data_IF_304303820866
#
_entry.id   IF_304303820866
#
_cell.length_a   1.000
_cell.length_b   1.000
_cell.length_c   1.000
_cell.angle_alpha   90.00
_cell.angle_beta   90.00
_cell.angle_gamma   90.00
#
_symmetry.space_group_name_H-M   'P 1'
#
loop_
_entity.id
_entity.type
_entity.pdbx_description
1 polymer ?
#
# COMPACT_ATOMS: atom_id res chain seq x y z
N UNK A 1 14.72 24.85 -0.51
CA UNK A 1 14.29 25.23 0.67
C UNK A 1 14.81 24.46 1.91
N UNK A 2 15.18 24.38 3.34
CA UNK A 2 14.84 23.29 3.79
C UNK A 2 13.75 23.22 4.92
N UNK A 3 13.23 21.70 5.31
CA UNK A 3 12.34 21.98 6.49
C UNK A 3 12.65 22.79 7.63
N UNK A 4 11.66 23.04 7.75
CA UNK A 4 11.52 23.58 9.13
C UNK A 4 11.18 22.47 10.83
N UNK A 5 12.21 22.20 11.74
CA UNK A 5 11.96 21.41 12.84
C UNK A 5 10.65 21.46 12.92
N UNK A 6 9.59 19.86 13.26
CA UNK A 6 8.71 20.13 13.87
C UNK A 6 8.80 20.37 15.30
N UNK A 7 8.19 21.16 15.78
CA UNK A 7 7.58 21.09 17.66
C UNK A 7 6.41 21.02 17.61
N UNK A 8 5.19 20.42 17.35
CA UNK A 8 3.78 20.00 17.59
C UNK A 8 3.72 18.66 18.17
N UNK A 9 2.94 18.25 18.37
CA UNK A 9 2.50 17.00 19.00
C UNK A 9 2.74 15.65 18.16
N UNK A 10 3.17 14.68 18.63
CA UNK A 10 3.06 13.10 17.81
C UNK A 10 1.73 12.84 18.21
N UNK A 11 1.00 12.59 18.59
CA UNK A 11 -0.56 12.48 19.11
C UNK A 11 -1.14 13.75 18.45
N UNK A 12 -2.14 13.59 17.47
CA UNK A 12 -2.71 14.73 17.17
C UNK A 12 -4.47 14.58 17.37
N UNK A 13 -4.58 15.19 18.55
CA UNK A 13 -6.27 15.20 18.68
C UNK A 13 -6.92 16.48 18.62
N UNK A 14 -6.51 17.28 17.82
CA UNK A 14 -6.96 18.78 17.41
C UNK A 14 -7.70 18.63 15.62
N UNK A 15 -8.98 18.95 15.64
CA UNK A 15 -9.55 18.81 14.06
C UNK A 15 -8.53 19.77 13.07
N UNK A 16 -8.46 20.12 12.01
CA UNK A 16 -8.14 20.63 11.21
C UNK A 16 -6.52 20.96 11.42
N UNK A 17 -5.85 20.08 11.56
CA UNK A 17 -4.36 20.37 12.29
C UNK A 17 -3.45 20.27 10.89
N UNK A 18 -2.50 21.24 10.96
CA UNK A 18 -1.69 20.77 9.84
C UNK A 18 -0.47 21.34 9.77
N UNK A 19 0.17 20.01 8.88
CA UNK A 19 2.01 19.82 9.39
C UNK A 19 2.18 20.18 7.93
N UNK A 20 2.59 21.43 8.32
CA UNK A 20 3.35 22.13 6.26
C UNK A 20 5.02 22.57 6.77
N UNK A 21 6.11 21.97 5.83
CA UNK A 21 7.21 22.63 5.22
C UNK A 21 7.79 22.09 6.61
N UNK A 22 7.67 20.90 7.10
CA UNK A 22 8.32 20.61 8.53
C UNK A 22 8.93 19.09 8.30
N UNK A 23 9.93 18.92 9.13
CA UNK A 23 10.83 17.90 9.08
C UNK A 23 10.06 17.06 10.58
N UNK A 24 10.21 15.90 10.89
CA UNK A 24 9.04 15.24 11.82
C UNK A 24 10.46 14.21 11.94
N UNK A 25 10.20 14.01 13.32
CA UNK A 25 11.03 12.98 13.96
C UNK A 25 10.55 11.67 15.44
N UNK A 26 9.04 11.72 14.76
CA UNK A 26 8.30 10.73 15.53
C UNK A 26 6.99 10.53 14.66
N UNK A 27 6.19 9.04 15.43
CA UNK A 27 5.40 8.82 14.77
C UNK A 27 3.92 9.99 15.12
N UNK A 28 3.30 9.83 14.11
CA UNK A 28 2.45 10.99 14.32
C UNK A 28 0.98 9.57 14.57
N UNK A 29 0.22 9.71 15.18
CA UNK A 29 -0.61 9.03 15.75
C UNK A 29 -1.77 10.30 15.40
N UNK A 30 -2.57 9.91 14.37
CA UNK A 30 -3.67 10.72 14.18
C UNK A 30 -4.90 10.65 14.83
N UNK A 31 -5.63 11.17 15.46
CA UNK A 31 -6.84 11.43 16.16
C UNK A 31 -8.00 11.97 16.33
N UNK A 32 -7.54 12.74 15.08
CA UNK A 32 -8.71 13.71 14.74
C UNK A 32 -9.13 14.01 13.28
N UNK A 33 -10.78 14.51 12.69
CA UNK A 33 -10.77 14.45 11.48
C UNK A 33 -10.11 15.85 11.27
N UNK A 34 -9.79 15.68 9.54
CA UNK A 34 -9.43 16.59 8.46
C UNK A 34 -7.86 17.34 8.82
N UNK A 35 -7.08 16.22 9.30
CA UNK A 35 -5.20 16.49 9.37
C UNK A 35 -4.72 16.33 8.44
N UNK A 36 -4.03 17.75 7.75
CA UNK A 36 -3.16 17.66 6.53
C UNK A 36 -1.91 17.55 7.07
N UNK A 37 -1.29 16.93 6.57
CA UNK A 37 0.30 16.84 6.02
C UNK A 37 0.71 16.84 4.73
N UNK A 38 1.69 18.20 4.75
CA UNK A 38 1.75 18.65 4.02
C UNK A 38 3.70 19.18 3.18
N UNK A 39 4.03 18.82 2.06
CA UNK A 39 5.55 19.53 2.25
C UNK A 39 6.25 18.76 3.01
N UNK A 40 6.25 17.91 3.66
CA UNK A 40 7.00 17.59 4.85
C UNK A 40 7.96 16.25 4.44
N UNK A 41 9.00 15.98 5.56
CA UNK A 41 9.55 14.90 5.70
C UNK A 41 9.28 14.05 7.05
N UNK A 42 8.88 12.92 7.07
CA UNK A 42 8.54 11.95 8.96
C UNK A 42 9.81 11.31 8.44
N UNK A 43 10.13 11.34 9.33
CA UNK A 43 10.52 10.05 9.68
C UNK A 43 10.43 9.43 10.94
N UNK A 44 9.36 8.49 10.57
CA UNK A 44 8.46 7.94 11.65
C UNK A 44 7.03 7.31 11.02
N UNK A 45 6.48 6.59 11.30
CA UNK A 45 5.22 6.15 11.01
C UNK A 45 3.88 6.78 10.69
N UNK A 46 2.70 7.50 10.03
CA UNK A 46 2.19 8.32 10.17
C UNK A 46 0.43 7.20 10.28
N UNK A 47 -0.52 7.39 11.44
CA UNK A 47 -1.11 6.23 11.19
C UNK A 47 -2.43 6.55 11.90
N UNK A 48 -3.79 6.35 11.40
CA UNK A 48 -4.63 6.25 12.36
C UNK A 48 -5.11 4.40 12.88
N UNK A 49 -5.21 4.64 13.84
CA UNK A 49 -6.12 3.48 14.74
C UNK A 49 -7.59 3.09 14.50
N UNK A 50 -7.60 2.72 12.82
CA UNK A 50 -9.76 2.34 12.72
C UNK A 50 -9.81 1.54 13.64
N UNK A 51 -9.57 0.56 14.41
CA UNK A 51 -10.42 -0.14 15.48
C UNK A 51 -10.39 0.42 16.59
N UNK A 52 -9.88 1.80 16.85
CA UNK A 52 -10.30 2.62 18.08
C UNK A 52 -11.89 2.97 17.67
N UNK A 53 -12.98 2.29 18.51
CA UNK A 53 -14.47 3.30 18.48
C UNK A 53 -14.56 4.70 18.84
N UNK A 54 -13.48 5.36 18.81
CA UNK A 54 -13.29 6.65 18.42
C UNK A 54 -12.95 7.34 17.26
N UNK A 55 -12.95 6.13 15.96
CA UNK A 55 -11.98 6.95 15.16
C UNK A 55 -12.96 7.37 13.84
N UNK A 56 -14.39 6.92 13.97
CA UNK A 56 -15.25 6.85 13.30
C UNK A 56 -15.20 8.50 12.11
N UNK A 57 -14.22 9.52 12.98
CA UNK A 57 -14.30 10.84 11.96
C UNK A 57 -13.24 11.20 11.62
N UNK A 58 -12.13 10.41 12.15
CA UNK A 58 -10.41 10.70 12.29
C UNK A 58 -10.53 11.19 10.58
N UNK A 59 -9.74 11.65 10.07
CA UNK A 59 -9.14 11.46 8.41
C UNK A 59 -7.56 12.24 8.36
N UNK A 60 -7.08 11.94 7.26
CA UNK A 60 -6.12 12.13 7.37
C UNK A 60 -5.89 12.84 5.51
N UNK A 61 -4.86 14.02 5.10
CA UNK A 61 -4.34 13.88 3.84
C UNK A 61 -3.01 14.35 4.13
N UNK A 62 -2.53 13.34 3.49
CA UNK A 62 -0.68 13.04 3.37
C UNK A 62 -0.75 13.62 1.94
N UNK A 63 -0.11 15.21 1.48
CA UNK A 63 0.16 15.58 0.08
C UNK A 63 1.53 16.03 0.03
N UNK A 64 2.09 15.59 -0.90
CA UNK A 64 3.83 16.32 -1.54
C UNK A 64 4.84 16.04 -0.43
N UNK A 65 4.92 14.86 0.49
CA UNK A 65 5.46 14.71 1.45
C UNK A 65 5.94 13.36 1.78
N UNK A 66 6.95 13.10 2.10
CA UNK A 66 8.22 11.80 2.05
C UNK A 66 8.07 11.47 3.44
N UNK A 67 7.49 9.88 3.50
CA UNK A 67 7.28 9.05 5.04
C UNK A 67 8.51 7.95 5.08
N UNK A 68 9.80 8.14 5.75
CA UNK A 68 10.76 7.00 5.94
C UNK A 68 10.27 6.74 7.48
N UNK A 69 9.52 5.02 7.69
CA UNK A 69 9.59 4.41 8.26
C UNK A 69 10.42 3.71 8.75
N UNK A 70 11.97 3.52 8.19
CA UNK A 70 13.07 3.34 8.82
C UNK A 70 12.22 1.59 8.51
N UNK A 71 13.12 0.69 9.99
CA UNK A 71 13.03 -0.59 10.08
C UNK A 71 12.23 -0.85 11.17
N UNK A 72 10.81 -1.19 10.56
CA UNK A 72 9.93 -1.52 11.46
C UNK A 72 8.69 -2.78 10.89
N UNK A 73 8.61 -3.70 11.90
CA UNK A 73 7.62 -4.54 11.70
C UNK A 73 5.98 -3.71 11.38
N UNK A 74 6.35 -2.62 10.78
CA UNK A 74 4.64 -2.09 10.90
C UNK A 74 4.18 -1.67 9.31
N UNK A 75 3.22 -1.74 8.87
CA UNK A 75 2.87 0.06 7.21
C UNK A 75 3.72 0.85 7.86
N UNK A 76 4.26 1.67 6.90
CA UNK A 76 4.24 3.04 7.26
C UNK A 76 3.43 4.11 7.15
N UNK A 77 2.62 4.03 6.64
CA UNK A 77 1.49 5.13 6.26
C UNK A 77 -0.18 4.43 6.70
N UNK A 78 -1.08 4.11 7.60
CA UNK A 78 -1.78 2.89 7.87
C UNK A 78 -2.86 3.75 8.51
N UNK A 79 -3.86 3.03 8.98
CA UNK A 79 -5.35 2.72 7.85
C UNK A 79 -6.17 4.15 8.81
N UNK A 80 -7.68 3.51 8.54
CA UNK A 80 -8.73 4.49 8.18
C UNK A 80 -8.85 5.15 6.92
N UNK A 81 -9.69 6.36 7.50
CA UNK A 81 -10.10 7.51 6.54
C UNK A 81 -8.44 8.07 5.81
N UNK A 82 -8.20 7.63 4.92
CA UNK A 82 -6.52 7.69 4.01
C UNK A 82 -6.31 8.39 2.97
N UNK A 83 -6.24 9.41 2.44
CA UNK A 83 -5.55 10.14 0.98
C UNK A 83 -3.94 10.13 0.88
N UNK A 84 -3.48 9.85 0.27
CA UNK A 84 -2.08 9.63 0.13
C UNK A 84 -2.09 10.37 -1.29
N UNK A 85 -1.19 11.35 -1.50
CA UNK A 85 -1.13 11.84 -2.47
C UNK A 85 0.40 12.66 -3.02
N UNK A 86 0.66 12.25 -4.30
CA UNK A 86 2.15 12.90 -4.72
C UNK A 86 3.38 12.65 -3.46
N UNK A 87 3.15 11.81 -2.99
CA UNK A 87 3.97 11.53 -2.13
C UNK A 87 5.17 10.06 -2.34
N UNK A 88 6.05 10.37 -1.38
CA UNK A 88 7.01 9.29 -1.33
C UNK A 88 7.36 8.56 -0.43
N UNK A 89 6.84 6.96 0.12
CA UNK A 89 6.75 6.72 1.09
C UNK A 89 7.44 5.39 1.36
N UNK A 90 7.96 5.15 2.04
CA UNK A 90 9.23 4.03 2.40
C UNK A 90 9.44 3.31 3.37
N UNK A 91 9.88 2.26 3.77
CA UNK A 91 10.41 1.63 4.79
C UNK A 91 9.09 0.81 5.40
N UNK A 92 9.59 0.20 6.77
CA UNK A 92 8.31 -0.39 7.04
C UNK A 92 8.24 -1.91 6.64
N UNK A 93 7.34 -2.88 6.64
CA UNK A 93 6.45 -4.01 5.80
C UNK A 93 6.15 -3.48 4.83
N UNK A 94 5.58 -2.35 4.73
CA UNK A 94 4.78 -2.53 3.91
C UNK A 94 4.74 -0.79 3.69
N UNK A 95 4.44 -0.19 2.89
CA UNK A 95 4.79 1.23 2.50
C UNK A 95 3.30 2.26 3.05
N UNK A 96 2.01 1.57 2.28
CA UNK A 96 0.79 1.98 2.79
C UNK A 96 -0.39 0.97 2.96
N UNK A 97 -0.40 0.86 4.55
CA UNK A 97 -1.70 -0.20 4.44
C UNK A 97 -3.22 0.28 4.29
N UNK A 98 -4.04 -0.88 4.09
CA UNK A 98 -5.45 -0.47 4.00
C UNK A 98 -6.41 -1.35 4.43
N UNK A 99 -6.97 -1.58 5.50
CA UNK A 99 -7.71 -2.50 6.00
C UNK A 99 -9.28 -2.53 6.42
N UNK A 100 -9.52 -3.85 6.99
CA UNK A 100 -10.91 -4.03 7.02
C UNK A 100 -12.22 -3.15 7.26
N UNK A 101 -11.27 -2.23 8.56
CA UNK A 101 -12.34 -1.33 9.34
C UNK A 101 -12.13 0.72 8.16
N UNK A 102 -11.15 0.42 7.46
CA UNK A 102 -11.30 1.60 6.20
C UNK A 102 -12.77 1.86 6.08
N UNK A 103 -12.40 3.39 6.08
CA UNK A 103 -13.79 4.14 5.54
C UNK A 103 -13.46 4.35 3.83
N UNK A 104 -12.09 4.74 4.21
CA UNK A 104 -11.72 5.28 1.97
C UNK A 104 -10.44 5.14 2.38
N UNK A 105 -9.88 4.81 1.37
CA UNK A 105 -8.19 4.61 1.22
C UNK A 105 -7.55 4.55 -0.16
N UNK A 106 -7.39 6.16 -0.25
CA UNK A 106 -6.98 6.65 -1.78
C UNK A 106 -5.46 6.78 -1.46
N UNK A 107 -4.28 6.24 -2.94
CA UNK A 107 -2.98 6.93 -2.74
C UNK A 107 -3.41 6.88 -4.21
N UNK A 108 -2.39 7.99 -4.63
CA UNK A 108 -2.54 8.46 -5.87
C UNK A 108 -1.40 9.38 -6.56
N UNK A 109 -0.71 9.50 -7.64
CA UNK A 109 0.41 10.08 -7.55
C UNK A 109 1.74 9.52 -7.49
N UNK A 110 1.80 8.63 -6.22
CA UNK A 110 2.52 8.34 -4.99
C UNK A 110 3.51 7.16 -5.90
N UNK A 111 4.88 6.95 -4.65
CA UNK A 111 5.87 6.24 -4.68
C UNK A 111 5.84 5.31 -3.43
N UNK A 112 5.56 4.34 -3.65
CA UNK A 112 5.69 3.29 -2.71
C UNK A 112 7.14 2.45 -2.83
N UNK A 113 8.18 2.23 -1.93
CA UNK A 113 9.43 1.34 -2.26
C UNK A 113 10.06 0.85 -1.06
N UNK A 114 11.06 0.39 -0.77
CA UNK A 114 11.84 0.61 0.01
C UNK A 114 11.37 -0.09 1.34
N UNK A 115 11.15 -1.66 0.94
CA UNK A 115 10.70 -2.07 2.45
C UNK A 115 12.03 -2.35 3.15
N UNK A 116 12.03 -2.73 4.13
CA UNK A 116 12.65 -2.98 5.54
C UNK A 116 12.33 -4.17 6.39
N UNK A 117 13.68 -5.53 6.14
CA UNK A 117 13.41 -6.55 6.85
C UNK A 117 14.74 -6.78 7.59
N UNK A 118 15.27 -7.31 8.68
CA UNK A 118 16.18 -7.60 9.07
C UNK A 118 16.73 -8.84 8.70
N UNK A 119 17.94 -9.40 8.81
CA UNK A 119 18.42 -10.62 8.62
C UNK A 119 17.54 -12.07 9.06
N UNK A 120 17.52 -12.95 8.48
CA UNK A 120 16.94 -14.18 8.91
C UNK A 120 16.09 -13.80 9.54
N UNK A 121 15.24 -13.13 9.09
CA UNK A 121 13.62 -13.16 9.40
C UNK A 121 12.48 -13.49 8.66
N UNK A 122 11.86 -14.28 8.93
CA UNK A 122 10.75 -14.28 8.15
C UNK A 122 9.22 -14.07 8.26
N UNK A 123 9.77 -12.23 7.41
CA UNK A 123 8.57 -11.40 7.30
C UNK A 123 8.48 -11.24 6.23
N UNK A 124 6.88 -11.24 5.73
CA UNK A 124 6.50 -10.95 4.61
C UNK A 124 5.95 -9.52 4.36
N UNK A 125 6.70 -8.89 3.22
CA UNK A 125 6.53 -7.68 2.80
C UNK A 125 5.57 -7.27 1.53
N UNK A 126 5.33 -5.83 1.40
CA UNK A 126 4.40 -5.44 0.48
C UNK A 126 5.50 -4.32 -0.40
N UNK A 127 4.28 -3.19 -1.31
CA UNK A 127 4.70 -2.09 -1.57
C UNK A 127 3.76 -1.65 -1.51
N UNK A 128 2.28 -2.42 -1.19
CA UNK A 128 0.64 -2.04 -0.82
C UNK A 128 0.06 -3.04 -0.36
N UNK A 129 -0.41 -3.21 1.11
CA UNK A 129 -1.35 -4.37 1.34
C UNK A 129 -2.54 -3.91 1.98
N UNK A 130 -3.72 -4.64 1.61
CA UNK A 130 -4.97 -4.88 2.32
C UNK A 130 -4.81 -6.22 2.72
N UNK A 131 -5.55 -6.06 4.04
CA UNK A 131 -6.11 -7.47 4.51
C UNK A 131 -7.76 -7.75 4.56
N UNK A 132 -8.76 -6.95 4.07
CA UNK A 132 -10.05 -6.77 4.14
C UNK A 132 -10.25 -5.36 3.71
N UNK A 133 -11.62 -5.17 3.84
CA UNK A 133 -12.38 -3.71 3.40
C UNK A 133 -12.77 -3.34 2.15
N UNK A 134 -13.45 -1.88 2.09
CA UNK A 134 -13.30 -1.94 0.56
C UNK A 134 -12.83 -0.15 1.16
N UNK A 135 -13.19 0.34 -0.40
CA UNK A 135 -13.36 1.61 -0.56
C UNK A 135 -11.73 2.05 -1.28
N UNK A 136 -10.79 0.83 -1.91
CA UNK A 136 -9.57 1.38 -1.46
C UNK A 136 -9.35 1.77 -3.55
N UNK A 137 -8.22 2.66 -3.55
CA UNK A 137 -7.54 3.28 -4.61
C UNK A 137 -6.70 3.85 -4.94
N UNK A 138 -5.81 2.90 -5.87
CA UNK A 138 -4.42 2.88 -6.44
C UNK A 138 -4.53 3.61 -7.89
N UNK A 139 -4.53 4.97 -7.80
CA UNK A 139 -4.25 5.35 -8.98
C UNK A 139 -3.16 5.90 -9.37
N UNK A 140 -2.71 5.83 -10.30
CA UNK A 140 -1.46 6.50 -11.19
C UNK A 140 0.28 6.45 -10.04
N UNK A 141 0.45 5.53 -9.53
CA UNK A 141 1.57 5.39 -8.37
C UNK A 141 2.58 4.21 -9.34
N UNK A 142 3.55 4.42 -8.77
CA UNK A 142 4.95 3.93 -9.22
C UNK A 142 4.98 2.74 -7.50
N UNK A 143 4.90 1.59 -7.99
CA UNK A 143 4.79 0.62 -6.66
C UNK A 143 5.58 -0.64 -7.19
N UNK A 144 6.58 -0.63 -6.02
CA UNK A 144 7.88 -1.58 -5.93
C UNK A 144 7.63 -2.29 -4.24
N UNK A 145 7.86 -3.43 -4.87
CA UNK A 145 8.37 -4.40 -3.09
C UNK A 145 9.77 -4.93 -3.60
N UNK A 146 11.12 -3.64 -2.95
CA UNK A 146 11.74 -4.36 -3.74
C UNK A 146 12.94 -5.06 -2.68
N UNK A 147 12.36 -5.54 -1.50
CA UNK A 147 13.68 -5.98 -0.51
C UNK A 147 13.99 -8.07 -1.22
N UNK A 148 14.64 -8.04 -1.14
CA UNK A 148 15.01 -9.67 -1.51
C UNK A 148 14.87 -10.61 -0.85
N UNK A 149 14.41 -11.54 -1.30
CA UNK A 149 14.32 -13.27 -0.44
C UNK A 149 15.22 -13.54 0.50
N UNK A 150 14.82 -14.13 1.70
CA UNK A 150 15.71 -14.91 2.31
C UNK A 150 15.89 -16.32 2.48
N UNK A 151 17.18 -16.48 3.16
CA UNK A 151 17.46 -18.13 3.42
C UNK A 151 15.94 -18.13 4.68
N UNK A 152 15.22 -17.53 5.44
CA UNK A 152 14.50 -17.70 6.04
C UNK A 152 12.86 -18.18 5.87
N UNK A 153 12.65 -17.09 4.56
CA UNK A 153 11.41 -17.78 4.04
C UNK A 153 11.35 -16.26 3.56
N UNK A 154 11.17 -15.16 4.74
CA UNK A 154 10.75 -13.60 4.51
C UNK A 154 11.09 -13.20 2.98
N UNK A 155 10.49 -12.38 2.78
CA UNK A 155 10.49 -10.96 1.61
C UNK A 155 9.61 -10.96 1.20
N UNK A 156 9.60 -10.14 -0.10
CA UNK A 156 8.44 -9.31 -0.90
C UNK A 156 7.65 -10.57 -1.50
N UNK A 157 6.06 -10.40 -0.99
CA UNK A 157 5.51 -11.36 -1.24
C UNK A 157 4.87 -10.29 -2.68
N UNK A 158 4.54 -9.22 -3.12
CA UNK A 158 4.31 -8.69 -4.11
C UNK A 158 3.97 -7.25 -3.88
N UNK A 159 4.05 -6.35 -5.12
CA UNK A 159 3.61 -5.05 -5.22
C UNK A 159 2.31 -4.66 -4.61
N UNK A 160 1.54 -5.17 -4.62
CA UNK A 160 0.17 -4.88 -4.71
C UNK A 160 -0.30 -6.39 -4.29
N UNK A 161 -0.86 -6.30 -2.94
CA UNK A 161 -1.43 -7.27 -2.21
C UNK A 161 -2.59 -7.25 -1.72
N UNK A 162 -3.73 -7.83 -2.39
CA UNK A 162 -4.75 -7.92 -1.70
C UNK A 162 -4.69 -9.69 -1.33
N UNK A 163 -4.72 -9.61 0.27
CA UNK A 163 -5.04 -11.00 0.68
C UNK A 163 -6.01 -10.74 1.77
N UNK A 164 -7.19 -11.41 2.07
CA UNK A 164 -8.24 -11.28 3.00
C UNK A 164 -8.41 -11.84 3.99
N UNK A 165 -7.43 -11.72 4.42
CA UNK A 165 -7.33 -12.17 6.06
C UNK A 165 -8.28 -12.31 7.02
N UNK A 166 -8.82 -10.96 6.94
CA UNK A 166 -9.41 -10.30 8.14
C UNK A 166 -11.18 -9.69 7.72
N UNK A 167 -11.31 -9.45 6.45
CA UNK A 167 -12.37 -9.56 6.16
C UNK A 167 -11.91 -9.69 4.39
N UNK A 168 -13.79 -10.05 3.78
CA UNK A 168 -13.47 -10.07 2.39
C UNK A 168 -13.26 -8.75 1.49
N UNK A 169 -12.60 -8.63 0.48
CA UNK A 169 -11.76 -7.15 -0.06
C UNK A 169 -12.91 -6.94 -0.84
N UNK A 170 -13.64 -5.93 -1.04
CA UNK A 170 -14.73 -5.05 -2.00
C UNK A 170 -14.50 -4.21 -2.69
N UNK A 171 -14.57 -3.88 -3.61
CA UNK A 171 -14.52 -2.45 -4.74
C UNK A 171 -13.05 -1.59 -4.59
N UNK A 172 -12.33 -2.11 -4.67
CA UNK A 172 -10.42 -2.01 -5.10
C UNK A 172 -10.33 -1.72 -6.47
N UNK A 173 -10.12 -0.41 -6.56
CA UNK A 173 -9.82 -0.04 -7.79
C UNK A 173 -7.88 0.42 -8.28
N UNK A 174 -7.19 -0.57 -8.77
CA UNK A 174 -6.34 -0.68 -9.30
C UNK A 174 -5.87 -0.38 -10.84
N UNK A 175 -5.73 1.76 -10.81
CA UNK A 175 -5.92 1.85 -12.69
C UNK A 175 -4.63 2.78 -12.56
N UNK A 176 -3.76 2.65 -13.67
CA UNK A 176 -2.71 3.18 -14.33
C UNK A 176 -1.72 3.45 -13.58
N UNK A 177 -1.22 2.36 -12.46
CA UNK A 177 -0.16 2.20 -11.98
C UNK A 177 0.87 1.81 -13.04
N UNK A 178 1.91 1.91 -12.08
CA UNK A 178 3.43 1.27 -12.63
C UNK A 178 3.72 -0.11 -11.61
N UNK A 179 4.06 -1.02 -11.83
CA UNK A 179 4.27 -2.36 -11.56
C UNK A 179 5.87 -3.03 -11.27
N UNK A 180 6.74 -2.67 -10.99
CA UNK A 180 8.27 -3.11 -10.66
C UNK A 180 8.73 -4.42 -10.62
N UNK A 181 9.44 -4.29 -11.56
CA UNK A 181 10.05 -6.23 -11.54
C UNK A 181 11.06 -6.40 -10.10
N UNK A 182 10.56 -7.35 -9.64
CA UNK A 182 11.29 -7.84 -8.61
C UNK A 182 11.41 -9.26 -8.62
N UNK A 183 12.08 -9.92 -9.20
CA UNK A 183 12.60 -11.59 -8.71
C UNK A 183 12.36 -12.47 -7.65
N UNK A 184 12.80 -11.54 -6.73
CA UNK A 184 12.42 -12.43 -5.39
C UNK A 184 11.42 -12.09 -4.60
N UNK A 185 9.85 -11.37 -5.60
CA UNK A 185 8.74 -11.22 -5.14
C UNK A 185 8.59 -12.55 -5.64
N UNK A 186 7.13 -12.82 -5.27
CA UNK A 186 6.52 -13.85 -4.91
C UNK A 186 5.79 -14.00 -6.44
N UNK A 187 4.35 -12.52 -7.00
CA UNK A 187 3.63 -12.56 -7.64
C UNK A 187 4.01 -10.89 -7.51
N UNK A 188 3.50 -10.07 -8.98
CA UNK A 188 3.30 -8.79 -8.93
C UNK A 188 1.98 -7.95 -8.43
N UNK A 189 1.08 -9.14 -8.36
CA UNK A 189 -0.17 -8.62 -7.28
C UNK A 189 -0.95 -9.85 -6.96
N UNK A 190 -1.49 -9.52 -5.86
CA UNK A 190 -2.13 -10.82 -5.44
C UNK A 190 -3.98 -9.87 -5.69
N UNK A 191 -4.90 -10.53 -6.35
CA UNK A 191 -5.96 -9.96 -6.97
C UNK A 191 -7.00 -10.20 -5.73
N UNK A 192 -7.02 -10.50 -4.28
CA UNK A 192 -8.10 -10.85 -3.88
C UNK A 192 -8.77 -12.27 -3.20
N UNK A 193 -8.49 -13.03 -4.01
CA UNK A 193 -9.00 -14.70 -4.39
C UNK A 193 -7.67 -15.12 -3.36
N UNK A 194 -8.38 -16.35 -2.41
CA UNK A 194 -7.51 -16.68 -1.21
C UNK A 194 -8.36 -17.58 -0.39
N UNK A 195 -8.46 -19.40 -1.29
CA UNK A 195 -8.95 -20.89 -0.70
C UNK A 195 -9.00 -20.93 0.44
N UNK A 196 -7.66 -20.65 0.84
CA UNK A 196 -7.41 -20.70 1.94
C UNK A 196 -7.34 -20.10 3.07
N UNK A 197 -8.18 -18.79 2.95
CA UNK A 197 -8.62 -17.55 3.86
C UNK A 197 -9.83 -17.92 4.27
N UNK A 198 -10.57 -17.78 5.67
CA UNK A 198 -11.65 -17.52 6.14
C UNK A 198 -12.74 -16.67 4.82
N UNK A 199 -11.95 -15.42 4.23
CA UNK A 199 -12.56 -14.68 3.85
C UNK A 199 -12.32 -15.00 1.88
N UNK A 200 -12.43 -16.31 1.60
CA UNK A 200 -12.06 -16.85 0.67
C UNK A 200 -11.99 -15.76 -1.01
N UNK A 201 -13.17 -15.16 -0.67
CA UNK A 201 -13.47 -14.54 -2.13
C UNK A 201 -13.59 -12.70 -2.22
N UNK A 202 -13.20 -12.05 -3.14
CA UNK A 202 -13.02 -10.97 -3.19
C UNK A 202 -13.88 -10.29 -3.99
N UNK A 203 -14.73 -8.83 -4.42
CA UNK A 203 -15.44 -8.90 -5.09
C UNK A 203 -15.32 -7.00 -5.65
N UNK A 204 -16.22 -6.87 -6.69
CA UNK A 204 -15.46 -5.80 -7.72
C UNK A 204 -14.01 -5.08 -7.60
N UNK A 205 -13.35 -6.39 -7.42
CA UNK A 205 -12.14 -5.93 -7.94
C UNK A 205 -11.42 -5.38 -9.16
N UNK A 206 -11.17 -3.99 -9.41
CA UNK A 206 -10.95 -3.28 -10.79
C UNK A 206 -9.68 -3.02 -10.87
N UNK A 207 -8.80 -4.06 -11.47
CA UNK A 207 -7.47 -3.40 -12.39
C UNK A 207 -7.47 -2.77 -13.80
N UNK A 208 -7.27 -1.51 -14.13
CA UNK A 208 -7.22 -1.09 -15.29
C UNK A 208 -6.09 -0.62 -16.01
N UNK A 209 -5.25 -0.17 -17.16
CA UNK A 209 -4.57 0.43 -17.78
C UNK A 209 -2.95 0.20 -16.90
N UNK A 210 -3.03 -0.77 -15.90
CA UNK A 210 -1.85 -0.57 -15.25
C UNK A 210 -0.35 -1.47 -16.38
N UNK A 211 0.42 -0.62 -15.91
CA UNK A 211 2.07 -1.18 -16.71
C UNK A 211 2.72 -2.11 -15.86
N UNK A 212 3.27 -3.18 -16.18
CA UNK A 212 3.80 -4.32 -15.34
C UNK A 212 5.42 -4.57 -16.07
N UNK A 213 6.25 -4.32 -15.23
CA UNK A 213 7.62 -4.09 -15.66
C UNK A 213 8.20 -6.02 -15.50
N UNK A 214 9.53 -6.03 -16.88
CA UNK A 214 9.58 -7.97 -16.15
C UNK A 214 10.98 -7.55 -16.26
N UNK A 215 11.01 -8.46 -15.40
CA UNK A 215 12.61 -8.98 -15.10
C UNK A 215 13.14 -9.51 -15.76
N UNK A 216 14.80 -10.00 -15.60
CA UNK A 216 15.55 -10.79 -16.78
C UNK A 216 14.76 -12.37 -16.96
N UNK A 217 14.21 -12.94 -15.40
CA UNK A 217 12.71 -13.93 -16.29
C UNK A 217 11.85 -13.55 -16.92
N UNK A 218 11.83 -12.54 -17.51
CA UNK A 218 10.23 -11.96 -18.35
C UNK A 218 8.97 -12.73 -17.63
N UNK A 219 8.76 -12.55 -15.82
CA UNK A 219 7.54 -12.87 -15.44
C UNK A 219 7.12 -11.67 -14.43
N UNK A 220 8.16 -10.55 -14.30
CA UNK A 220 7.48 -9.06 -13.45
C UNK A 220 7.92 -9.69 -11.93
N UNK A 221 7.54 -10.83 -11.51
CA UNK A 221 8.01 -11.59 -10.13
C UNK A 221 8.62 -13.09 -9.99
N UNK A 222 8.84 -13.66 -9.22
CA UNK A 222 9.46 -15.18 -9.43
C UNK A 222 8.24 -16.30 -10.08
N UNK A 223 7.09 -15.94 -9.62
CA UNK A 223 5.91 -17.10 -10.33
C UNK A 223 4.99 -16.49 -11.42
N UNK A 224 5.01 -14.94 -11.62
CA UNK A 224 4.36 -14.30 -12.25
C UNK A 224 4.06 -13.09 -12.22
N UNK A 225 2.87 -12.60 -12.86
CA UNK A 225 2.48 -10.74 -12.43
C UNK A 225 1.10 -11.08 -11.65
N UNK A 226 0.10 -12.20 -11.48
CA UNK A 226 -0.56 -12.07 -11.06
C UNK A 226 -1.16 -13.32 -10.43
N UNK A 227 -1.88 -12.86 -9.25
CA UNK A 227 -2.18 -14.42 -8.75
C UNK A 227 -3.77 -13.82 -7.61
N UNK A 228 -4.65 -14.54 -7.68
CA UNK A 228 -5.88 -14.60 -6.78
C UNK A 228 -6.57 -14.08 -7.14
N UNK A 229 -6.71 -13.74 -8.41
CA UNK A 229 -7.86 -12.78 -9.63
C UNK A 229 -8.86 -13.48 -10.09
N UNK A 230 -10.05 -13.92 -9.07
CA UNK A 230 -11.09 -14.34 -10.16
C UNK A 230 -11.89 -13.64 -11.36
N UNK A 231 -11.40 -14.09 -12.00
CA UNK A 231 -12.23 -13.32 -13.62
C UNK A 231 -13.82 -13.48 -13.22
N UNK A 232 -14.39 -14.51 -12.59
CA UNK A 232 -16.02 -14.98 -12.74
C UNK A 232 -16.43 -14.30 -11.58
N UNK A 233 -15.41 -13.64 -10.78
CA UNK A 233 -15.85 -13.11 -9.12
C UNK A 233 -17.04 -11.92 -9.59
N UNK A 234 -17.94 -11.27 -8.44
CA UNK A 234 -19.13 -10.39 -8.75
C UNK A 234 -18.45 -9.20 -8.89
N UNK A 235 -18.29 -7.77 -10.42
CA UNK A 235 -17.98 -6.89 -9.94
C UNK A 235 -16.65 -7.08 -10.71
N UNK A 236 -16.10 -8.00 -10.84
CA UNK A 236 -14.47 -8.39 -11.18
C UNK A 236 -13.85 -7.93 -12.40
N UNK A 237 -13.29 -6.56 -12.95
CA UNK A 237 -12.71 -6.33 -14.16
C UNK A 237 -11.07 -6.51 -14.15
N UNK A 238 -10.54 -7.05 -15.41
CA UNK A 238 -8.86 -7.13 -15.76
C UNK A 238 -9.04 -6.71 -16.96
N UNK A 239 -8.83 -5.30 -17.09
CA UNK A 239 -9.10 -4.51 -18.53
C UNK A 239 -7.91 -3.65 -19.30
N UNK A 240 -7.00 -3.71 -20.49
CA UNK A 240 -6.05 -3.04 -20.87
C UNK A 240 -4.62 -2.89 -20.05
N UNK A 241 -4.42 -4.10 -18.91
CA UNK A 241 -3.23 -4.02 -18.54
C UNK A 241 -2.16 -4.58 -19.22
N UNK A 242 -1.14 -4.20 -19.38
CA UNK A 242 -0.12 -4.49 -20.34
C UNK A 242 1.65 -3.96 -19.37
N UNK A 243 2.36 -5.36 -20.36
CA UNK A 243 3.85 -5.26 -20.05
C UNK A 243 4.31 -3.77 -20.16
N UNK A 244 5.71 -3.46 -19.92
CA UNK A 244 6.13 -2.07 -20.43
C UNK A 244 6.52 -2.17 -21.76
N UNK A 245 6.95 -3.24 -22.20
CA UNK A 245 6.79 -3.68 -24.13
C UNK A 245 5.45 -3.00 -24.79
N UNK A 246 4.23 -3.16 -23.91
CA UNK A 246 3.32 -3.27 -24.60
C UNK A 246 2.35 -4.42 -24.54
N UNK A 247 2.98 -5.76 -24.55
CA UNK A 247 2.20 -6.59 -24.46
C UNK A 247 1.22 -7.29 -23.55
N UNK A 248 0.13 -7.53 -23.77
CA UNK A 248 -1.07 -7.81 -22.51
C UNK A 248 -0.30 -8.66 -21.56
N UNK A 249 -1.03 -8.42 -20.32
CA UNK A 249 -1.02 -9.33 -18.98
C UNK A 249 -2.16 -10.03 -18.57
N UNK A 250 -2.28 -11.13 -18.83
CA UNK A 250 -3.84 -11.59 -18.51
C UNK A 250 -4.00 -11.40 -17.07
N UNK A 251 -5.16 -11.60 -16.77
CA UNK A 251 -5.40 -11.89 -15.21
C UNK A 251 -4.89 -13.89 -14.53
N UNK A 252 -5.20 -13.99 -13.36
CA UNK A 252 -4.72 -15.33 -13.03
C UNK A 252 -5.37 -15.85 -11.44
N UNK A 253 -5.61 -16.43 -11.46
CA UNK A 253 -6.07 -17.46 -10.03
C UNK A 253 -5.15 -17.73 -9.58
#
# INVERSE_FOLDING_TARGET
MALAKYAGPCVITAANFVVNGKQVNCDLDVRAPNVVIENSKINGLVYLDSDNASSANWSLTLQDSEVDGGAQQRAVVSTGNVTVLRSNIHGGITPVQCDEHNRSCTVQDSWLHGQYMPDGVDWHLGGFLSNGGGNIKLIHNTIVCDHPVNNAGGGCTGDVNFIPNFAPIHGALVQNNYLGANMDASFSTYGGEKSTSQFPHSDHMVYRDNVFQRGANRKGSAYGPVTGFNVNGPGNQWTNNRWEDGGAVPPDN
#
